data_IF_010445688892
#
_entry.id   IF_010445688892
#
_cell.length_a   1.000
_cell.length_b   1.000
_cell.length_c   1.000
_cell.angle_alpha   90.00
_cell.angle_beta   90.00
_cell.angle_gamma   90.00
#
_symmetry.space_group_name_H-M   'P 1'
#
loop_
_entity.id
_entity.type
_entity.pdbx_description
1 polymer ?
#
# COMPACT_ATOMS: atom_id res chain seq x y z
N UNK A 1 -15.22 -5.67 -53.30
CA UNK A 1 -13.33 -5.55 -52.48
C UNK A 1 -14.11 -5.72 -50.90
N UNK A 2 -13.33 -6.71 -50.58
CA UNK A 2 -13.15 -7.16 -49.49
C UNK A 2 -12.46 -7.04 -48.67
N UNK A 3 -12.75 -5.64 -47.52
CA UNK A 3 -11.77 -5.62 -46.41
C UNK A 3 -11.12 -6.88 -45.53
N UNK A 4 -10.20 -6.65 -45.68
CA UNK A 4 -9.64 -7.58 -44.74
C UNK A 4 -8.85 -7.05 -43.24
N UNK A 5 -9.91 -7.72 -42.13
CA UNK A 5 -9.30 -7.19 -40.93
C UNK A 5 -8.31 -8.03 -40.01
N UNK A 6 -7.58 -7.25 -40.80
CA UNK A 6 -6.16 -8.13 -39.67
C UNK A 6 -6.17 -8.12 -38.30
N UNK A 7 -6.25 -9.46 -37.56
CA UNK A 7 -6.77 -9.16 -36.01
C UNK A 7 -5.18 -9.56 -35.33
N UNK A 8 -4.79 -8.51 -35.07
CA UNK A 8 -3.31 -8.85 -34.47
C UNK A 8 -3.66 -9.03 -33.11
N UNK A 9 -3.87 -10.40 -32.81
CA UNK A 9 -3.75 -11.16 -31.52
C UNK A 9 -2.02 -10.39 -30.55
N UNK A 10 -2.12 -9.48 -29.92
CA UNK A 10 -0.97 -9.08 -28.96
C UNK A 10 -0.99 -10.07 -28.22
N UNK A 11 0.16 -11.18 -28.36
CA UNK A 11 0.26 -11.96 -27.49
C UNK A 11 1.02 -11.32 -25.54
N UNK A 12 -0.34 -11.31 -25.01
CA UNK A 12 0.24 -11.26 -23.87
C UNK A 12 1.45 -12.36 -22.82
N UNK A 13 2.31 -11.57 -22.59
CA UNK A 13 3.31 -12.43 -22.00
C UNK A 13 3.09 -12.43 -20.57
N UNK A 14 2.69 -13.73 -20.54
CA UNK A 14 1.90 -13.96 -19.39
C UNK A 14 3.32 -14.27 -18.58
N UNK A 15 3.63 -13.60 -17.05
CA UNK A 15 5.02 -13.54 -16.74
C UNK A 15 5.43 -14.98 -16.23
N UNK A 16 6.28 -15.41 -17.50
CA UNK A 16 7.31 -16.42 -16.34
C UNK A 16 7.99 -15.81 -15.32
N UNK A 17 7.73 -17.10 -14.61
CA UNK A 17 8.23 -17.02 -13.17
C UNK A 17 9.72 -16.53 -13.23
N UNK A 18 10.50 -15.32 -12.41
CA UNK A 18 11.60 -15.01 -12.45
C UNK A 18 12.21 -15.77 -11.72
N UNK A 19 13.05 -17.10 -11.91
CA UNK A 19 13.93 -17.86 -11.06
C UNK A 19 14.93 -17.16 -11.65
N UNK A 20 15.36 -15.78 -11.13
CA UNK A 20 16.76 -14.89 -11.23
C UNK A 20 17.37 -15.70 -9.45
N UNK A 21 18.53 -16.39 -9.31
CA UNK A 21 19.32 -16.48 -8.56
C UNK A 21 19.36 -15.60 -7.74
N UNK A 22 18.97 -16.05 -6.20
CA UNK A 22 18.26 -15.05 -5.10
C UNK A 22 19.67 -14.15 -4.95
N UNK A 23 19.59 -13.24 -5.13
CA UNK A 23 20.40 -11.76 -5.12
C UNK A 23 20.17 -11.74 -3.62
N UNK A 24 20.27 -11.77 -2.73
CA UNK A 24 20.08 -11.23 -1.20
C UNK A 24 20.49 -10.53 -1.15
N UNK A 25 19.97 -9.26 -0.64
CA UNK A 25 20.64 -7.75 -0.89
C UNK A 25 20.29 -7.71 1.04
N UNK A 26 21.39 -7.24 1.27
CA UNK A 26 21.80 -6.86 2.82
C UNK A 26 21.48 -5.54 3.35
N UNK A 27 20.55 -4.89 4.64
CA UNK A 27 19.86 -3.09 4.44
C UNK A 27 19.71 -3.17 6.01
N UNK A 28 20.20 -1.62 6.34
CA UNK A 28 19.62 -1.84 8.06
C UNK A 28 18.33 -1.16 8.05
N UNK A 29 17.32 -1.64 8.85
CA UNK A 29 16.16 -1.16 8.81
C UNK A 29 16.02 -1.38 10.55
N UNK A 30 15.51 0.44 10.88
CA UNK A 30 15.25 0.65 12.18
C UNK A 30 16.42 0.74 13.14
N UNK A 31 17.79 0.50 12.48
CA UNK A 31 19.70 0.58 13.00
C UNK A 31 19.42 -1.23 12.88
N UNK A 32 18.60 -1.95 12.70
CA UNK A 32 19.09 -3.49 12.81
C UNK A 32 19.52 -3.75 11.19
N UNK A 33 20.25 -4.34 10.87
CA UNK A 33 20.75 -5.26 9.82
C UNK A 33 19.84 -6.59 9.23
N UNK A 34 19.05 -6.66 8.63
CA UNK A 34 18.15 -7.10 7.58
C UNK A 34 18.27 -7.57 6.34
N UNK A 35 18.19 -8.69 5.72
CA UNK A 35 18.18 -9.19 4.30
C UNK A 35 16.82 -8.95 3.27
N UNK A 36 16.98 -8.32 2.20
CA UNK A 36 15.57 -8.61 1.34
C UNK A 36 16.07 -9.86 0.29
N UNK A 37 15.02 -10.55 -0.17
CA UNK A 37 15.36 -11.73 -1.56
C UNK A 37 15.16 -10.59 -2.36
N UNK A 38 15.69 -11.01 -3.52
CA UNK A 38 15.62 -10.56 -5.32
C UNK A 38 14.21 -10.26 -5.27
N UNK A 39 14.18 -9.13 -5.53
CA UNK A 39 12.73 -8.13 -6.29
C UNK A 39 11.59 -8.12 -4.79
N UNK A 40 11.78 -8.66 -3.45
CA UNK A 40 11.41 -7.81 -2.56
C UNK A 40 11.37 -6.46 -2.63
N UNK A 41 10.65 -5.76 -1.98
CA UNK A 41 10.22 -4.32 -1.31
C UNK A 41 10.94 -4.31 0.19
N UNK A 42 10.82 -2.98 0.38
CA UNK A 42 11.19 -2.73 1.73
C UNK A 42 10.54 -2.93 2.81
N UNK A 43 9.04 -2.91 2.38
CA UNK A 43 8.01 -3.35 3.09
C UNK A 43 8.08 -5.06 3.31
N UNK A 44 7.58 -5.67 2.09
CA UNK A 44 8.37 -7.25 2.15
C UNK A 44 9.09 -7.80 3.53
N UNK A 45 10.17 -7.26 3.34
CA UNK A 45 11.09 -7.44 3.23
C UNK A 45 11.25 -7.48 5.30
N UNK A 46 11.10 -6.40 5.55
CA UNK A 46 10.88 -5.99 6.94
C UNK A 46 9.25 -6.87 7.52
N UNK A 47 8.45 -6.60 6.60
CA UNK A 47 7.39 -7.59 7.00
C UNK A 47 7.52 -8.90 7.71
N UNK A 48 8.83 -9.75 7.19
CA UNK A 48 9.04 -10.95 7.05
C UNK A 48 10.05 -11.31 8.08
N UNK A 49 10.46 -9.97 8.64
CA UNK A 49 11.62 -9.54 9.79
C UNK A 49 10.95 -9.54 11.13
N UNK A 50 9.38 -9.52 10.72
CA UNK A 50 8.67 -9.17 12.16
C UNK A 50 9.05 -7.69 12.32
N UNK A 51 8.88 -7.12 11.56
CA UNK A 51 8.98 -5.18 11.70
C UNK A 51 7.20 -4.95 11.11
N UNK A 52 6.62 -4.06 11.40
CA UNK A 52 5.26 -3.82 10.97
C UNK A 52 5.54 -2.18 10.41
N UNK A 53 4.93 -1.87 9.47
CA UNK A 53 4.95 -0.67 8.52
C UNK A 53 3.62 -0.18 7.88
N UNK A 54 2.53 0.81 8.53
CA UNK A 54 1.25 0.87 7.89
C UNK A 54 1.40 0.67 6.64
N UNK A 55 0.51 -0.03 6.47
CA UNK A 55 -0.35 0.11 4.59
C UNK A 55 -1.27 -0.67 4.68
N UNK A 56 -1.99 0.63 3.82
CA UNK A 56 -3.69 0.67 3.25
C UNK A 56 -3.74 -0.42 1.93
N UNK A 57 -3.60 0.05 0.92
CA UNK A 57 -2.83 0.13 -0.86
C UNK A 57 -2.26 -1.02 -0.82
N UNK A 58 -1.52 -1.66 -0.18
CA UNK A 58 -0.65 -2.39 -0.05
C UNK A 58 -1.74 -4.31 -0.08
N UNK A 59 -1.59 -5.24 -0.62
CA UNK A 59 -1.81 -6.34 -0.14
C UNK A 59 -0.99 -7.57 -0.97
N UNK A 60 -0.36 -8.61 -0.12
CA UNK A 60 -0.25 -9.33 -0.86
C UNK A 60 -0.86 -10.07 -1.67
N UNK A 61 -0.26 -10.65 -2.89
CA UNK A 61 -0.83 -11.08 -4.47
C UNK A 61 -1.31 -10.34 -5.27
N UNK A 62 -0.99 -9.05 -4.60
CA UNK A 62 -2.02 -7.76 -5.76
C UNK A 62 -0.20 -6.63 -5.97
N UNK A 63 -0.11 -5.94 -7.04
CA UNK A 63 0.72 -5.33 -7.66
C UNK A 63 0.81 -3.92 -6.68
N UNK A 64 1.76 -3.55 -6.17
CA UNK A 64 2.08 -2.57 -5.17
C UNK A 64 1.90 -1.43 -5.98
N UNK A 65 0.82 -0.38 -5.79
CA UNK A 65 0.38 1.05 -6.92
C UNK A 65 0.88 2.24 -5.38
N UNK A 66 1.37 2.15 -4.44
CA UNK A 66 2.08 3.01 -3.50
C UNK A 66 0.86 4.45 -3.35
N UNK A 67 -0.74 4.01 -3.56
CA UNK A 67 -1.74 4.95 -3.56
C UNK A 67 -1.56 5.65 -2.57
N UNK A 68 -2.03 5.10 -1.29
CA UNK A 68 -2.57 5.68 0.06
C UNK A 68 -1.22 6.32 0.75
N UNK A 69 -0.16 6.10 0.31
CA UNK A 69 0.68 6.75 1.10
C UNK A 69 1.16 6.41 2.67
N UNK A 70 0.51 5.92 3.33
CA UNK A 70 0.48 5.04 4.82
C UNK A 70 2.09 5.26 5.23
N UNK A 71 2.66 3.86 3.86
CA UNK A 71 3.88 3.36 4.64
C UNK A 71 5.19 3.83 4.27
N UNK A 72 4.79 5.42 4.02
CA UNK A 72 6.04 6.09 3.99
C UNK A 72 6.95 5.74 5.40
N UNK A 73 8.30 5.88 4.25
CA UNK A 73 10.11 5.54 5.36
C UNK A 73 11.35 6.43 5.01
N UNK A 74 11.90 6.81 5.86
CA UNK A 74 13.02 7.95 5.63
C UNK A 74 14.08 6.87 5.16
N UNK A 75 14.61 7.41 4.26
CA UNK A 75 15.92 6.52 3.69
C UNK A 75 17.20 7.74 3.94
N UNK A 76 18.29 7.09 4.11
CA UNK A 76 19.28 8.10 4.53
C UNK A 76 20.05 8.34 3.26
N UNK A 77 20.38 9.74 3.10
CA UNK A 77 20.76 10.78 1.92
C UNK A 77 19.56 10.43 0.84
N UNK A 78 18.15 10.62 0.53
CA UNK A 78 17.42 11.13 0.35
C UNK A 78 16.42 11.74 0.70
N UNK A 79 16.12 12.89 0.22
CA UNK A 79 15.41 14.47 0.84
C UNK A 79 14.31 14.07 0.85
N UNK A 80 13.58 13.55 0.06
CA UNK A 80 12.11 12.57 0.28
C UNK A 80 11.83 11.01 1.00
N UNK A 81 11.00 11.35 1.07
CA UNK A 81 10.22 9.78 2.12
C UNK A 81 9.58 9.18 0.56
N UNK A 82 10.39 7.69 1.26
CA UNK A 82 9.40 6.71 0.22
C UNK A 82 8.74 5.82 0.58
N UNK A 83 8.16 5.71 -0.22
CA UNK A 83 6.94 4.53 -0.21
C UNK A 83 7.37 3.00 0.07
N UNK A 84 7.11 2.19 0.94
CA UNK A 84 8.30 0.99 1.69
C UNK A 84 7.38 -0.09 0.50
N UNK A 85 5.90 -0.07 0.45
CA UNK A 85 5.42 -1.05 -0.83
C UNK A 85 6.05 -0.92 -2.22
N UNK A 86 6.36 0.14 -2.50
CA UNK A 86 7.12 0.03 -4.08
C UNK A 86 8.58 0.14 -3.85
N UNK A 87 9.18 0.60 -3.10
CA UNK A 87 10.64 1.10 -2.92
C UNK A 87 11.66 -0.33 -2.69
N UNK A 88 12.38 -1.32 -3.32
CA UNK A 88 13.14 -2.16 -3.60
C UNK A 88 14.03 -1.55 -2.51
N UNK A 89 15.11 -2.51 -1.58
CA UNK A 89 16.07 -1.98 -0.75
C UNK A 89 17.56 -2.22 -2.03
N UNK A 90 18.16 -1.30 -1.28
CA UNK A 90 20.22 -1.59 -1.75
C UNK A 90 20.88 -2.38 -0.77
N UNK A 91 21.80 -2.63 -1.23
CA UNK A 91 22.90 -3.24 -0.19
C UNK A 91 23.54 -1.67 0.41
N UNK A 92 23.83 -2.01 1.74
CA UNK A 92 24.39 -0.74 2.67
C UNK A 92 23.03 0.32 3.01
N UNK A 93 21.55 0.36 2.20
CA UNK A 93 20.40 1.30 2.37
C UNK A 93 20.27 1.62 3.76
N UNK A 94 20.25 2.69 4.27
CA UNK A 94 19.42 2.67 5.62
C UNK A 94 18.21 3.47 5.85
N UNK A 95 17.35 2.51 5.87
CA UNK A 95 16.05 2.94 6.27
C UNK A 95 15.48 3.01 7.78
N UNK A 96 14.51 3.78 8.26
CA UNK A 96 14.14 4.38 9.11
C UNK A 96 12.86 3.99 8.97
N UNK A 97 11.32 3.86 9.48
CA UNK A 97 10.20 3.87 9.53
C UNK A 97 9.74 4.00 10.91
N UNK A 98 10.44 4.47 11.49
CA UNK A 98 9.86 4.80 12.86
C UNK A 98 11.06 6.06 13.36
N UNK A 99 11.70 7.12 12.32
CA UNK A 99 11.81 8.51 12.73
C UNK A 99 10.75 9.13 12.33
N UNK A 100 10.73 10.26 13.56
CA UNK A 100 10.19 11.50 13.92
C UNK A 100 9.17 12.11 12.55
N UNK A 101 10.25 11.74 11.21
CA UNK A 101 9.67 12.74 10.33
C UNK A 101 8.41 11.04 9.34
N UNK A 102 8.85 10.39 9.15
CA UNK A 102 8.15 9.19 8.66
C UNK A 102 6.94 8.60 9.66
N UNK A 103 7.29 8.83 11.00
CA UNK A 103 5.64 8.73 12.05
C UNK A 103 4.86 9.82 11.39
N UNK A 104 5.33 10.78 11.53
CA UNK A 104 4.40 12.29 11.44
C UNK A 104 3.84 12.08 10.11
N UNK A 105 4.44 11.54 8.76
CA UNK A 105 3.75 11.82 7.83
C UNK A 105 3.00 10.20 7.83
N UNK A 106 3.07 8.90 8.67
CA UNK A 106 2.05 7.98 8.60
C UNK A 106 1.17 8.50 9.24
N UNK A 107 1.38 9.10 10.42
CA UNK A 107 0.31 9.49 10.96
C UNK A 107 -0.71 10.75 10.12
N UNK A 108 -0.11 11.58 9.41
CA UNK A 108 -0.92 12.45 8.76
C UNK A 108 -2.01 11.86 7.64
N UNK A 109 -1.04 11.17 7.30
CA UNK A 109 -2.31 9.96 5.80
C UNK A 109 -3.13 9.68 6.57
N UNK A 110 -2.70 8.63 7.56
CA UNK A 110 -4.35 8.49 8.62
C UNK A 110 -5.27 8.99 9.04
N UNK A 111 -4.59 10.29 9.31
CA UNK A 111 -5.52 11.25 9.65
C UNK A 111 -6.71 11.86 8.59
N UNK A 112 -6.10 11.86 7.56
CA UNK A 112 -6.39 12.87 6.68
C UNK A 112 -7.90 11.27 6.36
N UNK A 113 -7.24 9.79 5.70
CA UNK A 113 -7.97 8.84 5.56
C UNK A 113 -9.20 8.69 6.65
N UNK A 114 -9.03 8.78 8.21
CA UNK A 114 -10.28 8.58 8.65
C UNK A 114 -10.75 10.41 8.88
N UNK A 115 -10.50 10.84 8.53
CA UNK A 115 -11.86 12.02 8.26
C UNK A 115 -12.41 11.99 7.13
N UNK A 116 -11.70 11.23 5.41
CA UNK A 116 -12.50 10.49 4.47
C UNK A 116 -13.35 9.41 4.72
N UNK A 117 -13.61 8.47 5.93
CA UNK A 117 -14.39 7.48 6.39
C UNK A 117 -15.36 8.14 7.33
N UNK A 118 -15.68 9.02 8.17
CA UNK A 118 -16.09 9.51 8.91
C UNK A 118 -16.63 8.50 9.97
N UNK A 119 -17.48 8.89 11.04
CA UNK A 119 -18.01 8.09 11.63
C UNK A 119 -18.88 6.59 11.59
N UNK A 120 -18.52 6.11 10.59
CA UNK A 120 -19.12 5.24 9.84
C UNK A 120 -18.68 3.80 10.61
N UNK A 121 -19.56 3.42 11.93
CA UNK A 121 -19.09 1.90 12.98
C UNK A 121 -19.51 0.84 11.58
N UNK A 122 -18.57 0.01 11.18
CA UNK A 122 -18.68 -1.13 10.76
C UNK A 122 -18.24 -2.12 11.87
N UNK A 123 -19.54 -2.91 11.99
CA UNK A 123 -19.35 -4.53 13.06
C UNK A 123 -18.02 -4.87 13.05
N UNK A 124 -17.11 -5.07 11.94
CA UNK A 124 -15.33 -5.15 12.02
C UNK A 124 -14.95 -4.54 12.24
N UNK A 125 -13.25 -4.12 12.97
CA UNK A 125 -12.77 -2.74 13.22
C UNK A 125 -12.01 -3.20 11.65
N UNK A 126 -11.82 -1.82 10.76
CA UNK A 126 -11.21 -2.05 9.44
C UNK A 126 -9.38 -1.87 9.57
N UNK A 127 -8.57 -2.11 8.72
CA UNK A 127 -6.85 -1.92 8.91
C UNK A 127 -6.40 -0.52 9.31
N UNK A 128 -7.49 0.00 8.31
CA UNK A 128 -7.66 1.99 8.96
C UNK A 128 -7.85 2.16 10.40
N UNK A 129 -8.72 1.56 11.18
CA UNK A 129 -8.98 1.38 12.71
C UNK A 129 -7.74 0.96 13.49
N UNK A 130 -6.73 -0.21 12.85
CA UNK A 130 -5.31 -0.47 13.21
C UNK A 130 -4.81 0.27 13.43
N UNK A 131 -4.62 0.71 12.21
CA UNK A 131 -3.31 1.88 12.28
C UNK A 131 -3.55 2.90 12.87
N UNK A 132 -4.79 3.57 12.29
CA UNK A 132 -4.60 4.76 13.46
C UNK A 132 -4.87 4.46 15.17
N UNK A 133 -5.19 3.33 15.80
CA UNK A 133 -4.67 3.38 16.95
C UNK A 133 -3.15 2.80 17.36
N UNK A 134 -2.28 2.05 16.41
CA UNK A 134 -1.45 2.07 16.45
C UNK A 134 -0.39 3.29 16.29
N UNK A 135 -0.36 4.28 16.20
CA UNK A 135 -0.48 5.48 15.92
C UNK A 135 -0.59 6.49 16.74
N UNK A 136 -1.77 6.24 17.70
CA UNK A 136 -2.61 7.22 18.43
C UNK A 136 -3.12 8.12 17.75
N UNK A 137 -3.87 8.14 16.67
CA UNK A 137 -4.77 8.52 15.56
C UNK A 137 -6.23 8.75 16.10
N UNK A 138 -6.02 9.68 17.00
CA UNK A 138 -7.47 9.58 17.57
C UNK A 138 -8.76 10.22 16.71
N UNK A 139 -9.00 11.53 16.25
CA UNK A 139 -9.63 12.09 15.23
C UNK A 139 -8.99 13.18 14.05
N UNK A 140 -9.55 13.23 13.35
CA UNK A 140 -8.75 13.86 12.30
C UNK A 140 -8.93 15.77 12.53
N UNK A 141 -8.30 16.45 12.62
CA UNK A 141 -8.23 17.49 12.35
C UNK A 141 -9.03 18.15 11.16
N UNK A 142 -9.02 17.27 9.95
CA UNK A 142 -9.52 17.87 8.39
C UNK A 142 -10.92 17.39 8.82
N UNK A 143 -11.65 18.58 8.10
CA UNK A 143 -13.16 18.47 7.59
C UNK A 143 -13.29 16.86 7.38
N UNK A 144 -14.62 16.53 7.83
CA UNK A 144 -15.17 14.99 6.75
C UNK A 144 -15.70 15.45 5.48
N UNK A 145 -15.16 14.61 4.88
CA UNK A 145 -16.32 14.20 3.80
C UNK A 145 -17.52 14.57 3.50
N UNK A 146 -18.22 14.75 2.63
CA UNK A 146 -19.77 14.67 2.38
C UNK A 146 -19.76 12.94 2.25
N UNK A 147 -20.27 12.35 3.31
CA UNK A 147 -20.54 10.79 2.78
C UNK A 147 -21.60 10.69 1.58
N UNK A 148 -20.67 9.65 0.99
CA UNK A 148 -21.89 9.46 -0.55
C UNK A 148 -22.69 8.25 -0.30
N UNK A 149 -24.10 8.59 -0.61
CA UNK A 149 -24.61 7.30 -1.28
C UNK A 149 -24.06 5.78 -1.39
N UNK A 150 -24.37 4.89 -0.52
CA UNK A 150 -23.91 3.44 -1.31
C UNK A 150 -24.26 3.07 -2.25
N UNK A 151 -23.63 2.07 -3.27
CA UNK A 151 -24.14 1.84 -4.25
C UNK A 151 -24.65 0.41 -4.12
N UNK A 152 -26.54 0.08 -4.63
CA UNK A 152 -26.52 -1.40 -4.37
C UNK A 152 -27.31 -1.81 -5.82
N UNK A 153 -26.77 -1.15 -6.70
CA UNK A 153 -27.67 -0.73 -8.21
C UNK A 153 -27.25 -2.31 -8.39
N UNK A 154 -26.48 -2.93 -8.54
CA UNK A 154 -26.17 -4.34 -9.46
C UNK A 154 -26.68 -5.55 -8.03
N UNK A 155 -27.16 -6.73 -8.46
CA UNK A 155 -28.26 -7.65 -7.94
C UNK A 155 -27.08 -8.74 -6.79
N UNK A 156 -25.52 -8.81 -7.30
CA UNK A 156 -24.76 -9.59 -6.22
C UNK A 156 -23.65 -8.55 -5.68
N UNK A 157 -23.64 -7.60 -5.82
CA UNK A 157 -22.18 -6.58 -5.21
C UNK A 157 -22.98 -5.13 -4.68
N UNK A 158 -22.57 -5.00 -3.66
CA UNK A 158 -22.75 -3.49 -2.52
C UNK A 158 -21.98 -2.77 -2.58
N UNK A 159 -21.64 -1.87 -2.58
CA UNK A 159 -20.72 -0.99 -2.17
C UNK A 159 -21.04 -0.05 -1.28
N UNK A 160 -20.51 0.30 0.13
CA UNK A 160 -20.45 0.95 0.55
C UNK A 160 -19.48 2.26 0.24
N UNK A 161 -20.04 3.23 -0.03
CA UNK A 161 -18.67 4.01 -0.36
C UNK A 161 -18.26 4.92 0.38
N UNK A 162 -19.28 5.33 1.49
CA UNK A 162 -18.72 5.65 3.06
C UNK A 162 -17.62 5.46 3.62
N UNK A 163 -17.44 4.07 3.56
CA UNK A 163 -16.31 3.14 3.76
C UNK A 163 -15.18 3.17 2.90
N UNK A 164 -14.94 4.01 2.00
CA UNK A 164 -14.64 3.59 0.90
C UNK A 164 -12.76 4.89 0.92
N UNK A 165 -11.85 4.20 1.31
CA UNK A 165 -10.60 4.82 1.09
C UNK A 165 -9.69 5.44 0.05
N UNK A 166 -10.49 4.86 -0.85
CA UNK A 166 -10.11 4.77 -3.19
C UNK A 166 -8.70 3.84 -2.76
N UNK A 167 -8.61 2.74 -1.87
CA UNK A 167 -7.14 2.19 -1.77
C UNK A 167 -6.93 1.55 -3.09
N UNK A 168 -8.06 1.43 -3.55
CA UNK A 168 -8.12 0.49 -5.03
C UNK A 168 -7.37 -1.10 -5.16
N UNK A 169 -7.83 -1.75 -3.87
CA UNK A 169 -7.46 -2.88 -3.86
C UNK A 169 -8.62 -3.93 -4.49
N UNK A 170 -9.74 -3.66 -4.05
CA UNK A 170 -11.00 -4.32 -4.97
C UNK A 170 -10.84 -4.09 -6.37
N UNK A 171 -10.88 -3.02 -7.40
CA UNK A 171 -10.31 -2.93 -8.35
C UNK A 171 -9.54 -3.22 -9.25
N UNK A 172 -8.36 -3.57 -8.18
CA UNK A 172 -6.96 -4.57 -8.99
C UNK A 172 -7.17 -5.76 -8.69
N UNK A 173 -7.36 -6.54 -7.93
CA UNK A 173 -8.43 -7.41 -7.28
C UNK A 173 -8.91 -8.22 -8.64
N UNK A 174 -9.95 -7.45 -9.05
CA UNK A 174 -10.83 -7.62 -10.38
C UNK A 174 -10.07 -7.78 -11.78
N UNK A 175 -8.58 -7.62 -11.85
CA UNK A 175 -8.11 -6.80 -13.05
C UNK A 175 -6.76 -7.76 -12.99
N UNK A 176 -6.00 -8.26 -12.18
CA UNK A 176 -5.19 -8.87 -11.96
C UNK A 176 -5.34 -10.57 -11.78
#
# INVERSE_FOLDING_TARGET
MRHEILSRRGRNRVNAPITDKATTVAFSFNGKQITASGGETILQAAKRNGYEIPHLCYSDNLRADGNCRACMVEIDGERALAPSCCRQPNNDMTVRGDSGRARKAQSLVLELLRGEVGNSHFSNRSELDYWCDQLEVTESRFGSRQQPVGDASHPAISVNLSACIQCTRCVRACRE
#
